data_IF_041399751339
#
_entry.id   IF_041399751339
#
_cell.length_a   1.000
_cell.length_b   1.000
_cell.length_c   1.000
_cell.angle_alpha   90.00
_cell.angle_beta   90.00
_cell.angle_gamma   90.00
#
_symmetry.space_group_name_H-M   'P 1'
#
loop_
_entity.id
_entity.type
_entity.pdbx_description
1 polymer ?
#
# COMPACT_ATOMS: atom_id res chain seq x y z
N UNK A 1 -14.54 2.93 20.31
CA UNK A 1 -13.14 2.37 19.88
C UNK A 1 -12.05 3.03 19.76
N UNK A 2 -11.24 2.39 20.59
CA UNK A 2 -10.21 3.21 21.47
C UNK A 2 -8.66 3.96 20.34
N UNK A 3 -9.10 5.51 20.86
CA UNK A 3 -8.01 6.17 19.62
C UNK A 3 -6.73 5.90 19.63
N UNK A 4 -5.98 4.87 20.50
CA UNK A 4 -4.57 4.45 20.53
C UNK A 4 -4.51 3.31 18.99
N UNK A 5 -5.88 2.47 18.94
CA UNK A 5 -5.41 1.58 17.79
C UNK A 5 -5.32 2.48 16.25
N UNK A 6 -6.40 3.53 16.43
CA UNK A 6 -5.77 4.43 15.09
C UNK A 6 -4.98 4.47 14.76
N UNK A 7 -4.09 5.20 15.51
CA UNK A 7 -2.37 5.41 14.96
C UNK A 7 -1.65 4.22 14.78
N UNK A 8 -1.76 2.91 15.37
CA UNK A 8 -0.96 1.99 14.90
C UNK A 8 -1.66 1.42 13.57
N UNK A 9 -2.65 1.28 12.56
CA UNK A 9 -3.25 1.13 11.57
C UNK A 9 -2.66 2.20 10.58
N UNK A 10 -1.95 1.66 9.40
CA UNK A 10 -1.47 2.32 7.98
C UNK A 10 -0.87 3.33 8.30
N UNK A 11 0.34 3.95 9.71
CA UNK A 11 1.51 4.47 9.90
C UNK A 11 2.72 3.55 9.97
N UNK A 12 3.45 3.38 8.81
CA UNK A 12 4.99 3.11 9.26
C UNK A 12 5.57 2.58 10.51
N UNK A 13 6.46 1.30 10.61
CA UNK A 13 6.97 1.29 11.20
C UNK A 13 6.21 1.28 13.35
N UNK A 14 4.45 1.77 12.47
CA UNK A 14 4.03 1.74 14.41
C UNK A 14 3.77 0.76 14.86
N UNK A 15 3.67 -0.29 14.56
CA UNK A 15 3.44 -1.40 15.24
C UNK A 15 5.02 -1.97 15.76
N UNK A 16 6.23 -1.21 15.21
CA UNK A 16 7.64 -1.04 15.92
C UNK A 16 8.05 -0.22 16.82
N UNK A 17 7.10 1.03 16.88
CA UNK A 17 6.79 2.65 17.20
C UNK A 17 6.93 2.39 19.14
N UNK A 18 6.99 3.36 19.76
CA UNK A 18 7.56 3.37 21.35
C UNK A 18 5.31 3.35 21.53
N UNK A 19 4.93 4.12 20.56
CA UNK A 19 3.34 3.82 20.98
C UNK A 19 2.59 2.51 20.98
N UNK A 20 3.00 1.37 20.31
CA UNK A 20 2.67 -0.01 20.16
C UNK A 20 3.13 -0.71 21.63
N UNK A 21 4.50 -0.24 22.33
CA UNK A 21 4.96 -1.32 23.08
C UNK A 21 4.23 0.06 24.57
N UNK A 22 3.93 0.85 24.19
CA UNK A 22 3.50 1.87 25.63
C UNK A 22 1.72 0.90 25.48
N UNK A 23 1.34 1.14 24.74
CA UNK A 23 -0.21 0.65 24.95
C UNK A 23 0.11 -0.80 25.34
N UNK A 24 0.77 -1.74 24.77
CA UNK A 24 0.39 -2.86 24.85
C UNK A 24 1.18 -3.79 26.29
N UNK A 25 2.08 -2.25 26.97
CA UNK A 25 2.48 -2.99 28.01
C UNK A 25 3.41 -4.08 28.27
N UNK A 26 4.48 -4.42 27.08
CA UNK A 26 4.92 -5.23 27.07
C UNK A 26 6.12 -5.65 28.20
N UNK A 27 6.24 -7.26 28.86
CA UNK A 27 7.56 -6.61 29.67
C UNK A 27 8.46 -7.39 29.26
N UNK A 28 9.28 -7.22 27.85
CA UNK A 28 10.35 -6.83 27.05
C UNK A 28 10.59 -5.93 26.80
N UNK A 29 11.88 -5.69 26.53
CA UNK A 29 12.83 -4.14 25.96
C UNK A 29 12.52 -3.85 24.57
N UNK A 30 12.78 -2.65 24.45
CA UNK A 30 12.79 -2.37 22.79
C UNK A 30 13.30 -2.91 22.24
N UNK A 31 14.54 -3.45 22.22
CA UNK A 31 15.29 -3.74 21.67
C UNK A 31 15.23 -5.19 21.33
N UNK A 32 14.98 -5.71 22.30
CA UNK A 32 14.15 -7.18 22.01
C UNK A 32 13.42 -7.11 20.91
N UNK A 33 12.24 -6.70 21.78
CA UNK A 33 11.44 -6.61 20.73
C UNK A 33 11.12 -5.75 19.24
N UNK A 34 12.21 -5.15 18.96
CA UNK A 34 12.77 -4.73 17.38
C UNK A 34 13.29 -6.07 16.86
N UNK A 35 14.42 -6.78 17.74
CA UNK A 35 15.36 -7.79 17.28
C UNK A 35 13.99 -9.29 17.00
N UNK A 36 13.24 -9.60 17.70
CA UNK A 36 12.21 -10.28 17.91
C UNK A 36 11.09 -10.10 16.43
N UNK A 37 10.73 -8.74 16.47
CA UNK A 37 9.57 -8.28 15.70
C UNK A 37 10.51 -7.93 14.26
N UNK A 38 11.91 -7.73 14.29
CA UNK A 38 13.03 -8.05 12.91
C UNK A 38 13.30 -9.39 12.11
N UNK A 39 13.56 -10.37 13.46
CA UNK A 39 13.58 -11.81 13.29
C UNK A 39 12.08 -12.66 12.92
N UNK A 40 10.75 -11.98 13.41
CA UNK A 40 9.79 -12.52 12.68
C UNK A 40 9.23 -12.36 11.44
N UNK A 41 9.39 -11.22 11.73
CA UNK A 41 9.42 -10.49 9.93
C UNK A 41 10.47 -10.83 8.81
N UNK A 42 11.73 -11.04 9.30
CA UNK A 42 12.29 -11.92 8.55
C UNK A 42 12.14 -13.57 8.45
N UNK A 43 11.77 -14.31 9.33
CA UNK A 43 11.31 -15.99 9.65
C UNK A 43 9.92 -16.16 8.23
N UNK A 44 10.39 -15.57 6.98
CA UNK A 44 8.98 -15.33 6.21
C UNK A 44 8.19 -16.65 5.49
N UNK A 45 7.77 -17.22 6.27
CA UNK A 45 7.02 -18.47 5.95
C UNK A 45 5.60 -17.78 5.57
N UNK A 46 4.64 -16.90 6.60
CA UNK A 46 3.43 -16.51 6.31
C UNK A 46 3.54 -15.45 5.33
N UNK A 47 4.28 -14.41 4.96
CA UNK A 47 4.22 -13.89 4.14
C UNK A 47 4.46 -14.64 2.12
N UNK A 48 4.78 -15.67 2.36
CA UNK A 48 5.02 -16.68 1.01
C UNK A 48 3.15 -17.15 0.85
N UNK A 49 2.59 -16.96 1.83
CA UNK A 49 1.05 -17.73 2.11
C UNK A 49 0.04 -16.64 2.13
N UNK A 50 0.55 -15.68 1.98
CA UNK A 50 -0.63 -14.43 1.34
C UNK A 50 -1.45 -14.63 0.33
N UNK A 51 -2.57 -14.09 0.24
CA UNK A 51 -3.65 -14.14 -0.71
C UNK A 51 -4.32 -13.17 -0.82
N UNK A 52 -5.09 -13.06 -1.77
CA UNK A 52 -6.26 -11.82 -2.23
C UNK A 52 -6.68 -11.67 -1.14
N UNK A 53 -7.54 -10.69 -0.68
CA UNK A 53 -9.07 -10.79 0.38
C UNK A 53 -10.28 -11.47 -0.94
N UNK A 54 -11.24 -12.15 -0.17
CA UNK A 54 -12.19 -12.09 -1.17
C UNK A 54 -12.85 -11.14 -1.92
N UNK A 55 -13.16 -11.22 -3.04
CA UNK A 55 -13.82 -9.85 -3.91
C UNK A 55 -12.80 -8.96 -3.99
N UNK A 56 -11.83 -8.71 -3.88
CA UNK A 56 -10.57 -8.11 -4.80
C UNK A 56 -10.39 -7.86 -6.24
N UNK A 57 -10.29 -9.64 -6.34
CA UNK A 57 -9.76 -9.62 -8.03
C UNK A 57 -11.00 -9.42 -8.85
N UNK A 58 -12.18 -9.50 -8.05
CA UNK A 58 -13.69 -9.36 -8.81
C UNK A 58 -13.42 -7.43 -8.85
N UNK A 59 -13.26 -7.11 -7.98
CA UNK A 59 -13.61 -5.51 -7.79
C UNK A 59 -12.72 -4.42 -9.08
N UNK A 60 -11.26 -5.49 -9.12
CA UNK A 60 -10.29 -5.04 -10.10
C UNK A 60 -10.20 -5.62 -11.54
N UNK A 61 -11.24 -6.64 -11.48
CA UNK A 61 -11.23 -7.11 -12.43
C UNK A 61 -12.86 -6.25 -13.48
N UNK A 62 -13.49 -5.80 -12.24
CA UNK A 62 -14.82 -5.26 -12.58
C UNK A 62 -14.19 -3.01 -13.18
N UNK A 63 -13.55 -3.13 -12.34
CA UNK A 63 -13.18 -1.49 -12.13
C UNK A 63 -12.20 -1.47 -14.01
N UNK A 64 -11.85 -2.72 -13.98
CA UNK A 64 -10.56 -2.20 -15.49
C UNK A 64 -11.71 -2.35 -16.20
N UNK A 65 -12.58 -2.66 -16.32
CA UNK A 65 -13.72 -2.49 -17.70
C UNK A 65 -14.66 -1.26 -17.62
N UNK A 66 -14.75 -0.75 -16.04
CA UNK A 66 -15.51 0.61 -16.37
C UNK A 66 -15.05 1.80 -16.59
N UNK A 67 -16.29 2.31 -17.44
CA UNK A 67 -16.37 3.73 -17.51
C UNK A 67 -16.79 5.29 -16.66
N UNK A 68 -16.12 5.83 -16.41
CA UNK A 68 -17.05 6.94 -15.72
C UNK A 68 -18.46 6.94 -16.42
N UNK A 69 -19.54 7.31 -15.61
CA UNK A 69 -20.40 7.69 -16.32
C UNK A 69 -20.69 9.30 -16.67
N UNK A 70 -19.38 10.51 -16.13
CA UNK A 70 -19.42 11.70 -15.95
C UNK A 70 -18.84 11.93 -17.24
N UNK A 71 -17.70 11.49 -17.32
CA UNK A 71 -16.86 11.95 -18.42
C UNK A 71 -16.89 11.25 -19.15
N UNK A 72 -17.08 9.94 -19.80
CA UNK A 72 -16.86 8.58 -20.39
C UNK A 72 -15.69 8.01 -20.66
N UNK A 73 -14.44 8.01 -20.01
CA UNK A 73 -13.34 7.96 -19.84
C UNK A 73 -13.18 6.44 -18.70
N UNK A 74 -12.36 6.05 -19.60
CA UNK A 74 -11.97 4.72 -18.76
C UNK A 74 -11.35 4.99 -17.44
N UNK A 75 -11.68 4.17 -16.80
CA UNK A 75 -11.75 4.01 -14.92
C UNK A 75 -10.15 3.51 -14.85
N UNK A 76 -9.28 4.18 -14.78
CA UNK A 76 -7.69 4.05 -14.20
C UNK A 76 -7.41 3.65 -13.01
N UNK A 77 -6.38 2.93 -12.55
CA UNK A 77 -5.68 2.13 -11.87
C UNK A 77 -4.60 2.13 -11.39
N UNK A 78 -4.04 2.50 -9.65
CA UNK A 78 -2.80 2.98 -9.36
C UNK A 78 -2.56 1.79 -7.73
N UNK A 79 -1.43 1.05 -7.78
CA UNK A 79 -1.12 0.62 -6.33
C UNK A 79 -0.39 1.72 -5.75
N UNK A 80 -0.88 2.07 -3.72
CA UNK A 80 -0.27 2.52 -3.48
C UNK A 80 -0.05 1.96 -1.75
N UNK A 81 1.29 1.61 -1.80
CA UNK A 81 1.64 0.45 -0.59
C UNK A 81 2.26 0.83 0.06
N UNK A 82 2.90 1.27 1.22
CA UNK A 82 3.12 1.89 2.01
C UNK A 82 4.25 0.34 2.76
N UNK A 83 4.08 -0.63 2.50
CA UNK A 83 5.75 -2.06 2.53
C UNK A 83 6.93 -1.09 0.94
N UNK A 84 8.01 -1.56 2.00
CA UNK A 84 8.98 -1.34 1.17
C UNK A 84 9.49 -2.86 0.52
N UNK A 85 10.35 -2.25 -0.61
CA UNK A 85 10.61 -3.53 -1.39
C UNK A 85 11.91 -3.56 -0.75
N UNK A 86 12.69 -2.96 -0.55
CA UNK A 86 14.27 -2.98 -0.04
C UNK A 86 14.84 -3.00 1.13
N UNK A 87 14.02 -2.59 2.37
CA UNK A 87 14.41 -2.69 3.63
C UNK A 87 14.25 -4.52 4.20
N UNK A 88 13.13 -4.84 3.62
CA UNK A 88 12.82 -6.26 4.36
C UNK A 88 12.25 -7.07 2.96
N UNK A 89 12.33 -7.02 1.81
CA UNK A 89 11.83 -7.99 -0.11
C UNK A 89 10.53 -8.29 0.74
N UNK A 90 9.57 -7.39 1.50
CA UNK A 90 8.10 -7.71 1.90
C UNK A 90 7.07 -7.93 0.76
N UNK A 91 7.38 -6.78 -0.19
CA UNK A 91 6.20 -6.66 -0.85
C UNK A 91 6.77 -7.79 -1.87
N UNK A 92 7.60 -8.19 -2.22
CA UNK A 92 8.08 -9.36 -3.38
C UNK A 92 7.71 -10.94 -2.53
N UNK A 93 7.67 -11.49 -1.11
CA UNK A 93 7.28 -11.93 -0.75
C UNK A 93 5.84 -12.18 -0.17
N UNK A 94 5.07 -10.87 -0.54
CA UNK A 94 3.42 -10.95 -0.18
C UNK A 94 3.29 -11.42 -1.60
N UNK A 95 3.80 -11.03 -2.48
CA UNK A 95 3.06 -10.99 -3.67
C UNK A 95 4.04 -12.13 -5.08
N UNK A 96 4.88 -13.30 -4.08
CA UNK A 96 5.36 -14.38 -4.99
C UNK A 96 4.08 -15.58 -5.11
N UNK A 97 3.20 -15.83 -4.93
CA UNK A 97 2.03 -16.15 -5.51
C UNK A 97 1.69 -16.07 -6.43
N UNK A 98 0.86 -17.07 -6.92
CA UNK A 98 -0.10 -16.59 -8.26
C UNK A 98 -1.33 -16.08 -8.20
N UNK A 99 -1.21 -16.47 -7.38
CA UNK A 99 -2.98 -15.68 -7.05
C UNK A 99 -2.77 -13.94 -6.81
N UNK A 100 -2.23 -13.70 -5.62
CA UNK A 100 -1.29 -12.53 -5.76
C UNK A 100 -0.56 -11.63 -7.14
N UNK A 101 -0.03 -12.46 -7.46
CA UNK A 101 0.85 -11.86 -9.13
C UNK A 101 -0.46 -11.53 -10.07
N UNK A 102 -1.62 -12.52 -9.76
CA UNK A 102 -2.86 -12.13 -10.92
C UNK A 102 -2.97 -11.04 -10.37
N UNK A 103 -3.41 -10.68 -9.15
CA UNK A 103 -4.19 -9.75 -8.53
C UNK A 103 -3.15 -8.30 -9.13
N UNK A 104 -2.08 -8.69 -8.72
CA UNK A 104 -1.41 -7.02 -9.12
C UNK A 104 -1.24 -6.64 -10.67
N UNK A 105 -1.50 -7.63 -11.41
CA UNK A 105 -1.51 -7.50 -13.24
C UNK A 105 -2.40 -6.53 -13.46
N UNK A 106 -3.65 -5.92 -12.75
CA UNK A 106 -4.23 -4.98 -13.04
C UNK A 106 -3.76 -3.59 -12.66
N UNK A 107 -2.51 -3.42 -12.14
CA UNK A 107 -1.80 -2.53 -11.83
C UNK A 107 -0.23 -2.64 -12.65
N UNK A 108 -0.33 -1.50 -13.65
CA UNK A 108 0.84 -1.25 -15.04
C UNK A 108 2.40 -0.87 -13.34
N UNK A 109 3.37 -1.66 -13.85
CA UNK A 109 4.55 -1.11 -13.25
C UNK A 109 4.92 0.06 -12.80
N UNK A 110 4.67 0.85 -13.57
CA UNK A 110 4.86 2.32 -13.82
C UNK A 110 3.87 2.82 -12.61
N UNK A 111 2.56 2.69 -12.29
CA UNK A 111 1.85 3.29 -11.49
C UNK A 111 1.31 2.53 -10.21
N UNK A 112 2.70 1.43 -9.58
CA UNK A 112 3.14 1.13 -8.53
C UNK A 112 3.62 1.95 -7.13
N UNK A 113 3.79 2.52 -6.30
CA UNK A 113 4.00 3.02 -5.56
C UNK A 113 4.50 2.64 -4.50
N UNK A 114 5.57 2.28 -3.84
CA UNK A 114 5.59 1.86 -2.65
C UNK A 114 6.01 2.26 -1.37
N UNK A 115 6.83 1.92 -0.28
CA UNK A 115 6.61 2.55 0.70
C UNK A 115 8.31 3.29 0.57
N UNK A 116 9.05 2.79 0.41
CA UNK A 116 10.65 2.84 -0.22
C UNK A 116 10.26 4.10 -1.49
N UNK A 117 9.74 4.35 -2.24
CA UNK A 117 9.46 4.86 -3.62
C UNK A 117 10.53 6.36 -3.14
N UNK A 118 11.96 6.53 -4.09
CA UNK A 118 12.62 7.58 -3.89
C UNK A 118 12.12 9.01 -3.92
N UNK A 119 10.60 9.10 -4.75
CA UNK A 119 9.75 10.27 -4.97
C UNK A 119 9.25 10.42 -3.93
N UNK A 120 9.03 9.41 -2.81
CA UNK A 120 8.18 9.43 -1.58
C UNK A 120 9.50 10.49 -0.83
N UNK A 121 8.99 11.81 -0.06
CA UNK A 121 10.11 12.30 1.43
C UNK A 121 10.08 11.90 2.29
N UNK A 122 11.14 11.57 2.62
CA UNK A 122 11.55 10.87 4.14
C UNK A 122 10.66 11.59 5.37
N UNK A 123 9.62 10.30 6.20
CA UNK A 123 8.72 10.73 6.88
C UNK A 123 7.45 11.01 6.63
N UNK A 124 7.44 10.99 4.84
CA UNK A 124 5.88 11.29 4.55
C UNK A 124 4.96 10.15 4.04
N UNK A 125 5.50 9.19 4.48
CA UNK A 125 4.30 7.88 4.42
C UNK A 125 3.07 8.18 5.51
N UNK A 126 1.90 7.44 5.01
CA UNK A 126 0.79 7.60 5.64
C UNK A 126 0.85 8.08 7.09
N UNK A 127 0.11 9.14 7.40
CA UNK A 127 -0.89 9.07 7.50
C UNK A 127 -1.07 10.65 6.35
N UNK A 128 0.14 10.71 5.72
CA UNK A 128 0.47 11.73 5.16
C UNK A 128 -0.24 11.07 3.58
N UNK A 129 -0.92 11.97 2.95
CA UNK A 129 -1.58 12.32 1.05
C UNK A 129 -0.57 11.54 0.34
N UNK A 130 0.80 11.98 0.48
CA UNK A 130 1.87 12.16 -0.48
C UNK A 130 2.33 10.42 -1.69
N UNK A 131 1.59 9.37 -1.29
CA UNK A 131 1.49 8.35 -1.22
C UNK A 131 0.77 8.35 -2.40
N UNK A 132 -0.96 8.57 -2.03
CA UNK A 132 -1.65 8.55 -3.30
C UNK A 132 -1.96 9.73 -4.46
N UNK A 133 -0.73 10.88 -3.88
CA UNK A 133 -0.91 12.27 -4.83
C UNK A 133 0.22 11.96 -5.91
N UNK A 134 1.20 10.91 -5.35
CA UNK A 134 2.51 10.58 -6.57
C UNK A 134 1.50 9.39 -7.22
N UNK A 135 0.59 8.44 -6.98
CA UNK A 135 -0.22 7.37 -7.24
C UNK A 135 -1.06 8.32 -8.29
N UNK A 136 -1.95 9.51 -8.32
CA UNK A 136 -2.34 10.03 -8.72
C UNK A 136 -1.64 11.02 -10.45
N UNK A 137 -0.64 11.09 -9.88
CA UNK A 137 0.70 12.17 -10.75
C UNK A 137 0.64 11.60 -11.69
N UNK A 138 1.02 9.65 -11.34
CA UNK A 138 1.49 8.98 -12.20
C UNK A 138 0.29 8.47 -13.27
N UNK A 139 -0.95 8.38 -12.77
CA UNK A 139 -1.93 8.30 -13.66
C UNK A 139 -1.80 9.42 -14.87
N UNK A 140 -2.10 10.70 -14.57
CA UNK A 140 -2.09 11.84 -15.60
C UNK A 140 -1.11 11.58 -16.20
N UNK A 141 0.32 11.60 -15.83
CA UNK A 141 1.52 11.49 -16.80
C UNK A 141 1.18 10.65 -17.93
N UNK A 142 0.49 9.57 -17.44
CA UNK A 142 0.33 8.45 -18.65
C UNK A 142 -0.84 8.65 -19.51
N UNK A 143 -1.43 9.36 -19.08
CA UNK A 143 -3.30 10.12 -20.20
C UNK A 143 -2.42 10.54 -21.51
N UNK A 144 -3.31 10.76 -22.19
CA UNK A 144 -3.27 11.32 -23.54
C UNK A 144 -3.47 12.91 -23.53
N UNK A 145 -2.92 13.98 -23.68
CA UNK A 145 -2.41 15.07 -23.31
C UNK A 145 -3.79 15.75 -23.55
N UNK A 146 -4.77 15.16 -24.25
CA UNK A 146 -5.94 16.00 -25.07
C UNK A 146 -7.36 15.72 -23.81
N UNK A 147 -6.82 14.83 -22.91
CA UNK A 147 -7.86 14.59 -21.74
C UNK A 147 -7.23 15.60 -20.19
N UNK A 148 -8.35 16.10 -19.67
CA UNK A 148 -7.95 17.11 -18.59
C UNK A 148 -7.84 16.07 -17.48
N UNK A 149 -7.32 16.34 -16.84
CA UNK A 149 -6.31 15.47 -15.59
C UNK A 149 -6.99 14.93 -14.82
N UNK A 150 -7.06 13.87 -13.72
CA UNK A 150 -7.64 13.82 -12.97
C UNK A 150 -7.38 14.21 -11.61
N UNK A 151 -8.38 14.25 -11.03
CA UNK A 151 -8.41 15.31 -9.35
C UNK A 151 -9.02 14.44 -8.76
N UNK A 152 -8.15 14.94 -7.46
CA UNK A 152 -8.09 14.07 -6.61
C UNK A 152 -9.80 13.86 -5.96
N UNK A 153 -10.82 14.41 -6.27
CA UNK A 153 -12.05 14.67 -5.81
C UNK A 153 -12.26 13.44 -6.71
N UNK A 154 -11.85 13.30 -7.77
CA UNK A 154 -12.54 11.79 -8.98
C UNK A 154 -11.88 10.47 -8.38
N UNK A 155 -11.08 10.56 -7.47
CA UNK A 155 -10.24 9.22 -7.00
C UNK A 155 -11.09 8.49 -5.75
N UNK A 156 -11.06 7.27 -6.08
CA UNK A 156 -11.93 6.34 -4.50
C UNK A 156 -10.26 5.62 -4.17
N UNK A 157 -9.61 5.36 -3.07
CA UNK A 157 -8.92 5.30 -2.23
C UNK A 157 -9.28 3.96 -1.17
N UNK A 158 -9.21 2.95 -1.40
CA UNK A 158 -9.25 1.99 -0.08
C UNK A 158 -8.15 0.55 -0.26
#
# INVERSE_FOLDING_TARGET
MDSSKKALIGVPGSSNGDLFHEWAQLPISRTQWAHESKEHEHKRLLFRDCEPLPGAEKILSDLSRAYSSCSGDKVELALASTTSNTSSNAYDLKTSRPETARLLRFFQPHRRVLGDDPRLRKGRGKPAPDIYLLALDLLNTARDVSKSPIIADECLVF
#
